data_IF_606704163253
#
_entry.id   IF_606704163253
#
_cell.length_a   1.000
_cell.length_b   1.000
_cell.length_c   1.000
_cell.angle_alpha   90.00
_cell.angle_beta   90.00
_cell.angle_gamma   90.00
#
_symmetry.space_group_name_H-M   'P 1'
#
loop_
_entity.id
_entity.type
_entity.pdbx_description
1 polymer ?
#
# COMPACT_ATOMS: atom_id res chain seq x y z
N UNK A 1 -14.71 0.27 14.96
CA UNK A 1 -14.99 1.55 14.31
C UNK A 1 -14.66 1.44 13.02
N UNK A 2 -15.78 1.54 11.93
CA UNK A 2 -15.78 1.37 10.49
C UNK A 2 -14.72 2.79 10.36
N UNK A 3 -13.64 2.66 9.56
CA UNK A 3 -12.92 3.93 9.12
C UNK A 3 -13.79 4.39 7.65
N UNK A 4 -13.60 5.50 7.46
CA UNK A 4 -13.40 5.94 5.58
C UNK A 4 -12.47 6.38 5.61
N UNK A 5 -12.00 6.12 4.47
CA UNK A 5 -11.02 6.88 3.61
C UNK A 5 -11.20 8.34 3.29
N UNK A 6 -11.74 9.09 3.54
CA UNK A 6 -12.28 10.53 3.25
C UNK A 6 -11.57 11.52 4.42
N UNK A 7 -10.11 11.93 3.68
CA UNK A 7 -9.37 12.66 4.75
C UNK A 7 -8.16 11.94 4.62
N UNK A 8 -8.18 10.54 4.21
CA UNK A 8 -6.27 9.94 4.49
C UNK A 8 -5.39 10.43 3.38
N UNK A 9 -4.45 10.13 3.80
CA UNK A 9 -2.94 10.86 2.97
C UNK A 9 -1.99 9.87 2.94
N UNK A 10 -1.56 10.01 1.63
CA UNK A 10 0.10 9.54 1.79
C UNK A 10 1.19 10.37 1.33
N UNK A 11 2.24 10.43 2.10
CA UNK A 11 3.54 10.50 2.17
C UNK A 11 5.16 10.25 1.99
N UNK A 12 5.03 10.53 0.79
CA UNK A 12 6.74 9.93 0.30
C UNK A 12 7.77 10.82 0.68
N UNK A 13 8.50 10.04 1.70
CA UNK A 13 9.88 10.55 2.28
C UNK A 13 10.93 11.65 1.97
N UNK A 14 11.44 11.20 0.45
CA UNK A 14 12.48 11.34 -0.47
C UNK A 14 12.48 12.14 -1.35
N UNK A 15 10.99 11.77 -2.21
CA UNK A 15 10.38 12.57 -3.37
C UNK A 15 9.69 13.88 -2.92
N UNK A 16 8.92 13.86 -2.19
CA UNK A 16 8.59 14.20 -1.67
C UNK A 16 6.64 14.46 -2.51
N UNK A 17 6.44 13.57 -3.22
CA UNK A 17 5.67 13.58 -4.10
C UNK A 17 4.40 13.79 -3.73
N UNK A 18 3.60 14.82 -4.31
CA UNK A 18 2.20 15.28 -3.18
C UNK A 18 0.77 15.54 -4.35
N UNK A 19 -0.08 14.70 -4.63
CA UNK A 19 -1.47 15.14 -5.25
C UNK A 19 -2.70 15.19 -4.46
N UNK A 20 -3.65 15.24 -5.31
CA UNK A 20 -4.96 14.51 -4.80
C UNK A 20 -5.54 13.41 -4.70
N UNK A 21 -5.30 13.09 -3.93
CA UNK A 21 -5.39 11.16 -4.09
C UNK A 21 -7.38 10.98 -4.14
N UNK A 22 -7.54 10.24 -5.25
CA UNK A 22 -8.60 10.10 -4.88
C UNK A 22 -9.11 8.09 -5.04
N UNK A 23 -8.04 7.68 -4.45
CA UNK A 23 -8.34 6.32 -4.17
C UNK A 23 -6.64 5.76 -3.78
N UNK A 24 -6.61 5.48 -2.02
CA UNK A 24 -6.01 4.56 -1.44
C UNK A 24 -5.87 3.14 -1.35
N UNK A 25 -5.24 2.14 -1.74
CA UNK A 25 -5.63 0.92 -1.80
C UNK A 25 -4.90 0.45 -0.16
N UNK A 26 -5.13 -0.86 0.00
CA UNK A 26 -4.45 -1.42 1.34
C UNK A 26 -3.44 -2.78 1.07
N UNK A 27 -2.34 -2.96 1.07
CA UNK A 27 -1.64 -3.91 0.64
C UNK A 27 -2.21 -5.21 1.15
N UNK A 28 -1.78 -6.15 -0.09
CA UNK A 28 -2.51 -7.30 0.00
C UNK A 28 -1.24 -8.72 0.40
N UNK A 29 -0.92 -8.98 1.74
CA UNK A 29 -0.18 -9.59 2.18
C UNK A 29 -0.41 -11.20 1.71
N UNK A 30 0.58 -11.23 1.24
CA UNK A 30 0.99 -12.94 1.03
C UNK A 30 2.02 -13.88 1.96
N UNK A 31 1.90 -15.15 2.52
CA UNK A 31 2.78 -15.82 2.85
C UNK A 31 2.70 -17.09 2.46
N UNK A 32 3.57 -18.02 1.84
CA UNK A 32 3.75 -19.32 1.31
C UNK A 32 3.47 -20.44 2.68
N UNK A 33 3.67 -21.54 2.26
CA UNK A 33 3.50 -22.64 3.13
C UNK A 33 4.11 -23.51 2.45
N UNK A 34 4.76 -24.45 3.38
CA UNK A 34 5.84 -25.74 2.98
C UNK A 34 5.00 -26.95 3.38
N UNK A 35 4.68 -27.74 2.53
CA UNK A 35 4.46 -29.49 3.05
C UNK A 35 5.37 -30.12 4.25
N UNK A 36 4.78 -30.62 5.31
CA UNK A 36 5.69 -31.53 6.66
C UNK A 36 4.83 -32.50 6.54
N UNK A 37 3.87 -33.38 5.73
CA UNK A 37 3.47 -34.37 5.87
C UNK A 37 4.74 -35.44 5.70
N UNK A 38 4.78 -36.13 6.40
CA UNK A 38 5.55 -37.39 6.75
C UNK A 38 4.59 -39.01 6.23
N UNK A 39 5.73 -39.82 6.36
CA UNK A 39 4.97 -41.36 6.46
C UNK A 39 4.08 -41.42 7.18
N UNK A 40 4.27 -41.14 8.51
CA UNK A 40 3.10 -41.41 9.60
C UNK A 40 1.76 -40.62 9.45
N UNK A 41 1.89 -39.62 8.84
CA UNK A 41 0.63 -38.90 8.30
C UNK A 41 -0.38 -39.80 7.63
N UNK A 42 -1.33 -40.38 8.22
CA UNK A 42 -2.47 -40.78 7.58
C UNK A 42 -4.08 -40.40 7.29
N UNK A 43 -4.34 -39.14 7.44
CA UNK A 43 -5.51 -38.25 7.43
C UNK A 43 -5.38 -37.34 6.11
N UNK A 44 -4.70 -36.22 6.44
CA UNK A 44 -4.82 -34.96 5.73
C UNK A 44 -3.23 -34.58 5.76
N UNK A 45 -2.95 -33.77 4.45
CA UNK A 45 -1.28 -33.06 4.23
C UNK A 45 -1.34 -32.11 5.34
N UNK A 46 0.20 -32.06 5.82
CA UNK A 46 0.11 -30.66 7.02
C UNK A 46 1.41 -29.22 6.64
N UNK A 47 0.93 -28.49 6.42
CA UNK A 47 1.71 -27.50 6.22
C UNK A 47 1.69 -26.24 7.26
N UNK A 48 3.47 -25.79 7.11
CA UNK A 48 3.65 -24.46 7.82
C UNK A 48 4.12 -23.64 7.28
N UNK A 49 4.38 -22.28 7.70
CA UNK A 49 4.01 -20.89 6.98
C UNK A 49 6.15 -21.09 6.48
N UNK A 50 5.93 -20.24 5.21
CA UNK A 50 7.50 -19.60 5.05
C UNK A 50 8.13 -18.79 6.13
N UNK A 51 8.80 -18.70 6.37
CA UNK A 51 9.57 -16.81 7.05
C UNK A 51 8.85 -15.63 6.62
N UNK A 52 8.78 -15.70 5.22
CA UNK A 52 9.27 -13.93 4.49
C UNK A 52 7.78 -14.04 4.62
N UNK A 53 7.41 -13.07 4.34
CA UNK A 53 6.11 -11.97 4.12
C UNK A 53 5.54 -11.57 2.85
N UNK A 54 5.71 -11.45 1.86
CA UNK A 54 5.14 -10.67 0.73
C UNK A 54 4.00 -9.79 1.00
N UNK A 55 4.08 -8.20 1.14
CA UNK A 55 3.45 -7.93 1.76
C UNK A 55 2.38 -6.98 0.37
N UNK A 56 2.97 -7.39 -0.54
CA UNK A 56 2.16 -7.37 -2.08
C UNK A 56 2.48 -6.08 -2.81
N UNK A 57 1.50 -5.43 -3.56
CA UNK A 57 1.29 -4.07 -4.08
C UNK A 57 0.50 -3.37 -3.32
N UNK A 58 0.21 -1.60 -3.58
CA UNK A 58 -0.39 -1.02 -3.60
C UNK A 58 -0.86 -0.56 -4.76
N UNK A 59 -2.66 -0.37 -4.59
CA UNK A 59 -2.37 0.74 -5.58
C UNK A 59 -3.35 2.20 -5.50
N UNK A 60 -3.01 3.30 -5.77
CA UNK A 60 -3.25 4.41 -5.80
C UNK A 60 -3.48 5.28 -6.92
N UNK A 61 -4.60 5.97 -6.64
CA UNK A 61 -5.28 6.85 -7.86
C UNK A 61 -4.91 8.41 -7.39
N UNK A 62 -5.01 9.27 -8.67
CA UNK A 62 -4.61 10.78 -8.32
C UNK A 62 -5.14 11.35 -9.47
N UNK A 63 -5.45 12.51 -9.38
CA UNK A 63 -5.78 13.65 -10.58
C UNK A 63 -4.14 14.01 -11.31
N UNK A 64 -4.40 13.86 -12.44
CA UNK A 64 -3.04 14.13 -13.16
C UNK A 64 -2.45 15.31 -13.07
N UNK A 65 -1.24 15.90 -12.79
CA UNK A 65 -0.66 16.92 -12.86
C UNK A 65 0.56 17.02 -14.28
N UNK A 66 0.18 17.47 -15.30
CA UNK A 66 1.54 17.48 -16.36
C UNK A 66 2.87 17.83 -15.84
N UNK A 67 2.81 18.66 -14.64
CA UNK A 67 4.06 19.35 -14.11
C UNK A 67 4.89 18.69 -13.07
N UNK A 68 3.86 17.52 -12.74
CA UNK A 68 4.45 16.91 -11.35
C UNK A 68 4.06 15.39 -12.04
N UNK A 69 5.80 14.88 -11.90
CA UNK A 69 6.02 13.52 -12.23
C UNK A 69 6.05 12.54 -11.35
N UNK A 70 5.57 11.41 -11.46
CA UNK A 70 5.62 10.30 -9.86
C UNK A 70 6.88 10.17 -10.00
N UNK A 71 7.63 9.50 -8.71
CA UNK A 71 9.06 9.08 -8.82
C UNK A 71 8.72 7.36 -9.19
N UNK A 72 8.60 7.71 -10.46
CA UNK A 72 8.63 5.69 -11.30
C UNK A 72 9.85 5.21 -11.52
N UNK A 73 11.23 6.25 -11.37
CA UNK A 73 13.04 5.72 -11.28
C UNK A 73 13.24 5.86 -9.98
N UNK A 74 12.62 6.09 -9.01
CA UNK A 74 13.32 6.36 -7.90
C UNK A 74 13.31 4.70 -6.73
N UNK A 75 14.64 4.63 -6.59
CA UNK A 75 14.63 3.21 -5.09
C UNK A 75 13.74 3.79 -4.11
N UNK A 76 13.47 2.48 -3.57
CA UNK A 76 12.27 2.51 -2.51
C UNK A 76 12.78 3.62 -1.38
N UNK A 77 11.69 3.71 -1.31
CA UNK A 77 11.44 5.02 -0.10
C UNK A 77 10.50 4.57 1.31
N UNK A 78 10.45 5.98 1.73
CA UNK A 78 9.60 5.37 3.35
C UNK A 78 8.26 5.94 2.84
N UNK A 79 7.30 5.28 2.57
CA UNK A 79 5.59 5.66 1.93
C UNK A 79 4.75 5.53 3.32
N UNK A 80 4.10 6.77 3.93
CA UNK A 80 3.50 6.85 5.23
C UNK A 80 2.28 6.71 4.64
N UNK A 81 1.15 6.45 4.64
CA UNK A 81 -0.13 6.50 5.28
C UNK A 81 -0.89 6.68 6.13
N UNK A 82 -1.75 8.05 6.02
CA UNK A 82 -2.32 8.54 7.27
C UNK A 82 -4.08 8.38 7.16
N UNK A 83 -4.72 7.31 8.14
CA UNK A 83 -5.64 7.58 8.32
C UNK A 83 -6.52 8.85 9.02
N UNK A 84 -7.97 9.17 8.50
CA UNK A 84 -8.13 10.24 8.93
C UNK A 84 -8.57 10.29 10.74
N UNK A 85 -8.39 10.96 11.32
CA UNK A 85 -8.54 10.74 12.90
C UNK A 85 -9.46 10.38 13.50
N UNK A 86 -9.89 9.31 13.82
CA UNK A 86 -11.72 8.93 14.81
C UNK A 86 -11.85 10.30 15.45
N UNK A 87 -13.34 10.35 15.60
CA UNK A 87 -13.83 11.12 16.45
C UNK A 87 -13.60 10.91 17.94
N UNK A 88 -13.19 11.85 18.70
CA UNK A 88 -12.75 11.57 20.14
C UNK A 88 -11.02 10.80 20.13
N UNK A 89 -10.34 10.86 19.24
CA UNK A 89 -9.00 10.20 19.33
C UNK A 89 -8.21 11.24 19.22
N UNK A 90 -6.92 10.71 20.01
CA UNK A 90 -5.84 11.76 20.19
C UNK A 90 -4.61 12.22 18.68
N UNK A 91 -4.42 10.42 18.36
CA UNK A 91 -3.95 10.51 16.96
C UNK A 91 -4.31 9.59 16.22
N UNK A 92 -4.07 9.50 14.72
CA UNK A 92 -4.57 8.65 13.35
C UNK A 92 -3.72 7.65 13.36
N UNK A 93 -3.93 6.87 12.88
CA UNK A 93 -3.85 5.18 12.71
C UNK A 93 -2.82 5.99 11.54
N UNK A 94 -1.39 4.91 11.28
CA UNK A 94 -0.98 5.20 10.09
C UNK A 94 -0.24 3.58 9.48
N UNK A 95 -0.03 3.61 8.47
CA UNK A 95 0.70 2.33 7.89
C UNK A 95 2.07 3.35 7.51
N UNK A 96 3.39 2.91 8.22
CA UNK A 96 4.80 3.11 7.45
C UNK A 96 5.47 1.69 6.89
N UNK A 97 5.56 2.25 5.76
CA UNK A 97 7.03 1.00 4.71
C UNK A 97 7.89 1.43 3.91
N UNK A 98 8.46 0.57 3.19
CA UNK A 98 9.88 1.02 2.52
C UNK A 98 8.63 0.45 1.14
N UNK A 99 9.18 1.52 0.17
CA UNK A 99 8.28 0.76 -1.33
C UNK A 99 8.76 1.85 -2.03
N UNK A 100 8.42 1.42 -3.48
CA UNK A 100 8.99 1.94 -5.16
C UNK A 100 7.67 1.89 -5.61
N UNK A 101 7.50 2.58 -6.96
CA UNK A 101 6.58 2.47 -8.13
C UNK A 101 7.30 1.32 -8.71
N UNK A 102 5.84 0.51 -9.26
CA UNK A 102 6.58 -0.08 -11.19
C UNK A 102 5.55 -0.25 -11.70
N UNK A 103 4.43 0.43 -11.71
CA UNK A 103 3.85 0.79 -12.86
C UNK A 103 3.20 2.41 -12.67
N UNK A 104 3.26 3.10 -13.94
CA UNK A 104 2.07 4.20 -13.74
C UNK A 104 1.24 4.01 -15.04
N UNK A 105 0.11 4.97 -14.93
CA UNK A 105 -0.78 4.80 -16.49
C UNK A 105 -1.77 6.29 -15.91
N UNK A 106 -1.65 7.10 -17.35
CA UNK A 106 -2.34 8.51 -17.24
C UNK A 106 -3.73 8.06 -18.52
N UNK A 107 -4.94 8.12 -17.28
CA UNK A 107 -6.14 8.06 -18.15
C UNK A 107 -6.64 9.26 -18.56
N UNK A 108 -6.94 9.91 -20.07
CA UNK A 108 -7.62 11.03 -20.09
C UNK A 108 -8.85 10.81 -21.21
N UNK A 109 -9.81 10.81 -20.42
CA UNK A 109 -11.46 11.29 -21.39
C UNK A 109 -11.74 12.35 -21.69
N UNK A 110 -12.18 12.15 -22.80
CA UNK A 110 -12.84 13.65 -23.82
C UNK A 110 -13.76 14.31 -22.86
N UNK A 111 -13.30 15.66 -22.49
CA UNK A 111 -13.88 16.84 -21.50
C UNK A 111 -14.37 16.01 -20.13
N UNK A 112 -13.73 14.99 -19.49
CA UNK A 112 -13.44 14.34 -17.86
C UNK A 112 -12.00 15.06 -17.45
N UNK A 113 -12.31 14.82 -16.24
CA UNK A 113 -10.88 15.08 -15.24
C UNK A 113 -9.74 14.36 -15.87
N UNK A 114 -8.70 14.19 -16.02
CA UNK A 114 -7.47 13.40 -16.02
C UNK A 114 -7.31 12.09 -14.95
N UNK A 115 -7.10 11.38 -14.79
CA UNK A 115 -6.42 10.45 -13.47
C UNK A 115 -5.30 9.91 -13.77
N UNK A 116 -4.84 9.61 -13.19
CA UNK A 116 -3.59 8.98 -13.16
C UNK A 116 -3.78 7.81 -12.15
N UNK A 117 -3.08 6.17 -12.39
CA UNK A 117 -2.99 5.01 -11.13
C UNK A 117 -1.48 4.62 -11.27
N UNK A 118 -1.02 4.53 -10.16
CA UNK A 118 0.34 4.27 -10.23
C UNK A 118 -0.15 3.19 -8.79
N UNK A 119 1.13 1.64 -9.19
CA UNK A 119 1.01 0.37 -8.48
C UNK A 119 2.54 0.73 -7.56
N UNK A 120 2.49 0.54 -6.03
CA UNK A 120 3.76 0.79 -5.07
C UNK A 120 4.25 -0.67 -4.97
N UNK A 121 5.27 -1.38 -5.14
CA UNK A 121 5.76 -2.63 -4.22
C UNK A 121 7.05 -2.05 -3.15
N UNK A 122 5.79 -2.93 -1.98
CA UNK A 122 6.36 -2.92 -1.00
C UNK A 122 7.97 -3.61 -0.97
N UNK A 123 8.70 -3.44 0.21
CA UNK A 123 10.12 -3.62 0.37
C UNK A 123 10.35 -3.93 1.94
N UNK A 124 10.62 -4.83 2.21
CA UNK A 124 10.38 -5.12 3.88
C UNK A 124 9.24 -5.89 4.26
N UNK A 125 9.10 -5.00 5.60
CA UNK A 125 7.69 -5.17 6.57
C UNK A 125 6.92 -3.91 6.86
N UNK A 126 5.88 -4.08 7.15
CA UNK A 126 5.20 -2.82 7.45
C UNK A 126 4.66 -2.86 8.77
N UNK A 127 4.76 -1.39 9.17
CA UNK A 127 4.35 -1.08 10.46
C UNK A 127 2.84 -0.13 10.27
N UNK A 128 1.91 -1.04 11.41
CA UNK A 128 0.63 -0.55 11.80
C UNK A 128 0.58 0.04 12.57
N UNK A 129 0.08 1.35 13.08
CA UNK A 129 -0.22 2.22 14.04
C UNK A 129 -1.44 2.17 14.51
N UNK A 130 -2.23 1.88 15.15
CA UNK A 130 -3.18 2.25 15.58
C UNK A 130 -3.41 3.67 16.00
N UNK A 131 -5.14 4.21 16.32
CA UNK A 131 -4.91 5.57 16.39
C UNK A 131 -5.42 5.36 17.83
N UNK A 132 -5.02 6.20 18.82
CA UNK A 132 -5.62 6.65 20.33
C UNK A 132 -6.45 7.53 20.50
#
# INVERSE_FOLDING_TARGET
>A
MTDTTTGATITFGTSGFSQNWQSIGLPGANRGSYDTTHLGTTTARTHAPIDLVDWGTLEIEFDFDPDDRPPIDQPAETITITWPLPSGGSTAATLVGSGFMTDYTVNGPLEEKMTATATIKWSGDLTFTAAT
#
